data_IF_878307712973
#
_entry.id   IF_878307712973
#
_cell.length_a   1.000
_cell.length_b   1.000
_cell.length_c   1.000
_cell.angle_alpha   90.00
_cell.angle_beta   90.00
_cell.angle_gamma   90.00
#
_symmetry.space_group_name_H-M   'P 1'
#
loop_
_entity.id
_entity.type
_entity.pdbx_description
1 polymer ?
#
# COMPACT_ATOMS: atom_id res chain seq x y z
N UNK A 1 39.39 13.37 -13.97
CA UNK A 1 38.50 12.99 -12.82
C UNK A 1 36.97 13.41 -12.95
N UNK A 2 35.98 12.97 -13.41
CA UNK A 2 34.30 13.56 -13.13
C UNK A 2 34.25 13.55 -11.47
N UNK A 3 34.05 14.91 -10.96
CA UNK A 3 34.10 15.30 -9.53
C UNK A 3 32.30 14.38 -9.37
N UNK A 4 32.68 13.49 -8.33
CA UNK A 4 31.45 12.78 -7.79
C UNK A 4 30.81 13.68 -7.13
N UNK A 5 29.47 14.16 -7.29
CA UNK A 5 28.62 14.90 -6.64
C UNK A 5 27.69 14.16 -5.47
N UNK A 6 27.34 14.50 -4.50
CA UNK A 6 26.41 13.69 -3.29
C UNK A 6 25.62 14.83 -3.13
N UNK A 7 24.10 14.01 -3.78
CA UNK A 7 23.11 14.77 -3.48
C UNK A 7 22.72 14.56 -1.96
N UNK A 8 22.47 15.38 -0.97
CA UNK A 8 21.97 15.22 0.69
C UNK A 8 20.87 15.94 0.61
N UNK A 9 20.06 15.52 1.60
CA UNK A 9 18.61 16.32 2.03
C UNK A 9 18.23 16.23 3.64
N UNK A 10 18.21 17.36 4.44
CA UNK A 10 17.45 17.26 5.60
C UNK A 10 15.96 16.85 5.97
N UNK A 11 15.54 15.83 5.84
CA UNK A 11 14.28 15.44 5.88
C UNK A 11 13.15 16.27 6.97
N UNK A 12 12.91 16.71 6.81
CA UNK A 12 11.61 17.57 7.26
C UNK A 12 10.35 16.44 7.82
N UNK A 13 9.58 15.99 6.79
CA UNK A 13 9.07 14.60 7.61
C UNK A 13 9.64 13.54 8.55
N UNK A 14 9.31 14.04 10.17
CA UNK A 14 9.41 12.81 11.17
C UNK A 14 8.76 11.74 11.25
N UNK A 15 7.25 11.63 11.07
CA UNK A 15 6.55 10.49 11.23
C UNK A 15 5.76 10.18 10.10
N UNK A 16 6.28 8.86 9.72
CA UNK A 16 5.39 8.36 8.55
C UNK A 16 4.79 7.00 8.77
N UNK A 17 3.34 6.95 8.51
CA UNK A 17 2.55 5.47 8.53
C UNK A 17 2.66 5.31 7.00
N UNK A 18 2.61 3.75 6.61
CA UNK A 18 2.28 3.14 5.33
C UNK A 18 1.50 2.33 5.40
N UNK A 19 0.28 2.45 5.12
CA UNK A 19 -0.74 1.12 5.04
C UNK A 19 -0.37 0.41 3.22
N UNK A 20 -0.29 -0.97 3.45
CA UNK A 20 0.65 -1.19 2.39
C UNK A 20 -0.05 -2.71 2.21
N UNK A 21 0.05 -3.33 1.31
CA UNK A 21 0.00 -4.78 0.71
C UNK A 21 -0.23 -4.43 -0.80
N UNK A 22 -0.54 -6.34 -1.33
CA UNK A 22 -0.79 -5.99 -2.78
C UNK A 22 -1.92 -5.43 -3.12
N UNK A 23 -2.01 -5.28 -4.23
CA UNK A 23 -3.33 -4.29 -4.67
C UNK A 23 -4.75 -5.61 -4.38
N UNK A 24 -5.72 -4.92 -4.23
CA UNK A 24 -7.14 -5.62 -3.72
C UNK A 24 -6.40 -6.27 -2.39
N UNK A 25 -5.43 -6.00 -1.96
CA UNK A 25 -5.54 -6.59 -0.32
C UNK A 25 -6.66 -5.99 0.68
N UNK A 26 -7.33 -5.09 0.44
CA UNK A 26 -8.13 -4.25 1.24
C UNK A 26 -7.05 -2.93 2.14
N UNK A 27 -6.40 -2.18 1.23
CA UNK A 27 -6.30 -0.98 1.90
C UNK A 27 -7.43 0.53 1.85
N UNK A 28 -7.44 0.23 0.89
CA UNK A 28 -8.43 1.33 0.40
C UNK A 28 -9.77 1.24 1.75
N UNK A 29 -10.00 0.02 2.59
CA UNK A 29 -10.96 -0.28 3.87
C UNK A 29 -10.39 0.45 5.19
N UNK A 30 -9.15 -0.14 4.89
CA UNK A 30 -7.59 0.46 6.32
C UNK A 30 -7.38 1.31 6.12
N UNK A 31 -6.82 1.70 5.12
CA UNK A 31 -6.50 3.50 5.21
C UNK A 31 -7.35 4.85 5.55
N UNK A 32 -8.52 4.79 5.56
CA UNK A 32 -9.65 5.86 6.00
C UNK A 32 -9.80 5.68 7.31
N UNK A 33 -9.50 4.39 7.76
CA UNK A 33 -9.69 3.74 9.55
C UNK A 33 -8.67 4.53 10.11
N UNK A 34 -7.51 4.22 9.47
CA UNK A 34 -6.24 4.58 10.05
C UNK A 34 -6.26 6.13 10.15
N UNK A 35 -6.42 6.67 9.19
CA UNK A 35 -6.58 8.18 8.87
C UNK A 35 -7.74 8.94 9.96
N UNK A 36 -8.48 8.33 10.27
CA UNK A 36 -9.32 8.87 11.72
C UNK A 36 -8.70 8.92 12.98
N UNK A 37 -7.92 8.02 13.12
CA UNK A 37 -6.97 8.31 14.45
C UNK A 37 -6.41 9.77 14.66
N UNK A 38 -6.20 9.70 16.15
CA UNK A 38 -5.66 10.86 16.63
C UNK A 38 -4.33 11.11 15.96
N UNK A 39 -3.97 12.65 15.44
CA UNK A 39 -2.82 13.18 15.04
C UNK A 39 -2.24 12.41 13.63
N UNK A 40 -3.44 11.62 13.12
CA UNK A 40 -3.01 10.98 11.82
C UNK A 40 -3.27 11.95 11.06
N UNK A 41 -2.84 12.23 9.77
CA UNK A 41 -3.26 13.32 9.02
C UNK A 41 -3.96 12.57 7.43
N UNK A 42 -5.17 13.30 6.88
CA UNK A 42 -5.87 12.45 5.93
C UNK A 42 -4.78 12.10 5.20
N UNK A 43 -5.43 10.80 4.26
CA UNK A 43 -4.92 9.73 3.71
C UNK A 43 -4.04 10.64 2.28
N UNK A 44 -2.79 9.92 1.79
CA UNK A 44 -2.42 10.42 0.51
C UNK A 44 -2.61 9.10 -0.68
N UNK A 45 -2.04 9.18 -1.61
CA UNK A 45 -1.56 8.16 -2.50
C UNK A 45 -0.59 9.15 -3.35
N UNK A 46 0.53 8.66 -3.19
CA UNK A 46 1.95 8.97 -3.96
C UNK A 46 2.38 7.90 -5.08
N UNK A 47 1.87 7.45 -6.26
CA UNK A 47 1.66 6.59 -6.72
C UNK A 47 3.59 6.52 -7.13
N UNK A 48 4.03 7.88 -7.71
CA UNK A 48 5.78 7.90 -8.07
C UNK A 48 7.01 7.39 -6.90
N UNK A 49 6.37 7.44 -5.39
CA UNK A 49 7.07 6.18 -4.40
C UNK A 49 6.91 4.87 -4.97
N UNK A 50 5.92 4.22 -5.03
CA UNK A 50 5.80 2.65 -5.86
C UNK A 50 6.79 2.63 -6.81
N UNK A 51 6.35 3.54 -8.11
CA UNK A 51 7.91 3.63 -8.92
C UNK A 51 8.98 3.47 -8.40
N UNK A 52 9.10 4.61 -7.40
CA UNK A 52 10.84 4.76 -7.29
C UNK A 52 11.52 3.22 -6.31
N UNK A 53 10.27 2.76 -5.73
CA UNK A 53 10.79 1.30 -5.19
C UNK A 53 10.86 0.03 -6.08
N UNK A 54 10.27 0.49 -6.94
CA UNK A 54 10.12 -0.85 -8.85
C UNK A 54 11.63 -0.10 -9.11
N UNK A 55 12.12 0.47 -9.52
CA UNK A 55 13.29 1.09 -10.28
C UNK A 55 14.21 0.77 -9.12
N UNK A 56 14.24 1.17 -7.69
CA UNK A 56 15.35 0.99 -7.07
C UNK A 56 15.52 -0.86 -7.08
N UNK A 57 14.73 -1.42 -7.21
CA UNK A 57 14.09 -2.86 -6.66
C UNK A 57 15.10 -3.74 -8.40
N UNK A 58 14.78 -3.18 -9.32
CA UNK A 58 15.55 -2.99 -10.33
C UNK A 58 16.79 -2.85 -10.92
N UNK A 59 17.29 -2.25 -9.80
CA UNK A 59 18.37 -1.40 -10.20
C UNK A 59 18.34 -0.75 -11.03
N UNK A 60 17.59 0.18 -11.47
CA UNK A 60 17.67 0.73 -12.81
C UNK A 60 17.88 2.80 -12.13
N UNK A 61 17.79 2.87 -10.68
CA UNK A 61 18.22 3.87 -9.76
C UNK A 61 18.86 3.45 -8.52
N UNK A 62 19.72 3.81 -8.21
CA UNK A 62 21.04 3.99 -7.02
C UNK A 62 19.72 3.97 -5.75
N UNK A 63 20.14 3.39 -4.79
CA UNK A 63 18.91 3.05 -3.59
C UNK A 63 19.62 5.06 -3.33
N UNK A 64 20.27 5.61 -3.30
CA UNK A 64 20.77 6.42 -2.60
C UNK A 64 20.10 7.81 -3.40
N UNK A 65 20.37 7.58 -4.99
CA UNK A 65 19.27 8.69 -5.92
C UNK A 65 17.67 8.56 -5.65
N UNK A 66 17.11 7.19 -5.32
CA UNK A 66 15.98 6.86 -5.35
C UNK A 66 15.51 7.68 -3.73
N UNK A 67 16.03 7.59 -3.00
CA UNK A 67 15.95 7.88 -1.46
C UNK A 67 16.03 9.58 -1.03
N UNK A 68 17.17 10.16 -1.82
CA UNK A 68 16.67 11.47 -2.50
C UNK A 68 15.54 12.06 -3.04
N UNK A 69 15.18 11.57 -3.80
CA UNK A 69 14.00 11.95 -4.81
C UNK A 69 12.55 11.47 -3.77
N UNK A 70 12.77 10.39 -3.22
CA UNK A 70 11.89 9.84 -2.32
C UNK A 70 11.53 11.38 -1.33
N UNK A 71 12.63 11.44 -0.40
CA UNK A 71 12.87 12.01 0.57
C UNK A 71 12.00 13.81 0.30
N UNK A 72 12.36 14.34 -1.27
CA UNK A 72 11.89 15.38 -1.64
C UNK A 72 10.24 15.69 -1.88
N UNK A 73 9.47 14.59 -2.32
CA UNK A 73 8.33 14.24 -2.75
C UNK A 73 7.78 14.14 -1.46
N UNK A 74 8.09 12.87 -0.74
CA UNK A 74 7.37 13.27 1.24
C UNK A 74 7.32 14.67 2.19
N UNK A 75 8.85 15.61 2.18
CA UNK A 75 8.85 16.74 2.76
C UNK A 75 7.40 17.36 1.93
N UNK A 76 7.66 18.03 0.33
CA UNK A 76 6.59 18.57 0.04
C UNK A 76 5.41 18.67 -0.02
N UNK A 77 4.93 17.33 0.27
CA UNK A 77 3.59 16.71 0.18
C UNK A 77 3.09 16.89 1.05
N UNK A 78 4.03 16.50 2.59
CA UNK A 78 3.26 16.85 3.65
C UNK A 78 3.72 18.10 3.81
N UNK A 79 4.72 19.23 3.55
CA UNK A 79 4.62 20.31 3.74
C UNK A 79 2.77 21.15 3.09
N UNK A 80 2.81 20.90 1.95
CA UNK A 80 1.34 20.87 1.31
C UNK A 80 0.46 20.73 2.27
N UNK A 81 0.17 19.32 2.53
CA UNK A 81 -0.62 18.81 3.59
C UNK A 81 -0.70 19.73 4.58
N UNK A 82 0.26 20.40 5.49
CA UNK A 82 -0.13 21.74 6.44
C UNK A 82 -0.60 22.81 6.25
N UNK A 83 -0.48 23.22 4.84
CA UNK A 83 -1.09 24.50 4.27
C UNK A 83 -2.03 24.25 3.75
N UNK A 84 -3.17 23.23 3.55
CA UNK A 84 -3.75 23.00 2.92
C UNK A 84 -3.72 23.26 1.39
N UNK A 85 -2.52 23.04 1.07
CA UNK A 85 -2.01 23.06 -0.71
C UNK A 85 -2.48 21.75 -1.42
N UNK A 86 -2.46 21.50 -2.95
CA UNK A 86 -2.66 20.61 -3.80
C UNK A 86 -3.23 19.49 -3.13
N UNK A 87 -4.48 19.72 -2.21
CA UNK A 87 -6.07 19.18 -1.77
C UNK A 87 -6.66 18.05 -2.61
N UNK A 88 -7.21 17.08 -2.68
CA UNK A 88 -8.34 16.40 -3.14
C UNK A 88 -9.74 17.01 -2.73
N UNK A 89 -10.13 17.50 -3.92
CA UNK A 89 -11.84 18.17 -3.02
C UNK A 89 -12.83 17.21 -4.36
N UNK A 90 -12.24 16.04 -5.21
CA UNK A 90 -13.15 15.15 -5.79
C UNK A 90 -13.78 14.31 -4.85
N UNK A 91 -15.19 14.93 -4.61
CA UNK A 91 -16.18 14.20 -3.93
C UNK A 91 -16.42 12.47 -3.86
N UNK A 92 -16.37 11.76 -2.74
CA UNK A 92 -16.65 10.39 -2.73
C UNK A 92 -15.22 9.65 -3.15
N UNK A 93 -14.04 10.31 -3.26
CA UNK A 93 -12.92 9.99 -3.49
C UNK A 93 -11.89 9.63 -2.34
N UNK A 94 -11.59 8.82 -2.13
CA UNK A 94 -10.96 7.94 -0.48
C UNK A 94 -9.52 8.86 0.19
N UNK A 95 -8.91 9.86 -1.08
CA UNK A 95 -8.01 10.99 -0.73
C UNK A 95 -8.88 12.19 -0.41
N UNK A 96 -10.04 12.39 -0.55
CA UNK A 96 -10.80 13.63 -0.49
C UNK A 96 -10.60 14.04 0.79
N UNK A 97 -10.49 15.79 0.78
CA UNK A 97 -10.94 16.23 1.70
C UNK A 97 -11.96 15.88 2.64
N UNK A 98 -13.63 15.65 1.96
CA UNK A 98 -14.59 15.42 2.06
C UNK A 98 -14.45 14.40 3.15
N UNK A 99 -13.81 13.16 2.61
CA UNK A 99 -13.77 11.72 3.26
C UNK A 99 -12.90 11.83 4.67
N UNK A 100 -11.77 12.82 4.86
CA UNK A 100 -10.98 13.26 5.99
C UNK A 100 -12.00 12.57 7.24
N UNK A 101 -11.41 13.08 8.28
CA UNK A 101 -12.09 12.93 9.95
C UNK A 101 -12.45 14.30 10.08
N UNK A 102 -12.01 15.31 9.34
CA UNK A 102 -12.26 16.94 9.64
C UNK A 102 -11.91 17.42 8.56
N UNK A 103 -13.10 17.59 7.84
CA UNK A 103 -12.91 18.71 6.32
C UNK A 103 -12.17 20.16 7.10
N UNK A 104 -12.83 20.88 7.96
CA UNK A 104 -12.92 22.10 7.68
C UNK A 104 -11.33 22.34 8.65
N UNK A 105 -10.24 21.24 9.20
CA UNK A 105 -9.27 21.67 9.31
C UNK A 105 -8.59 21.66 7.90
N UNK A 106 -8.69 21.26 6.89
CA UNK A 106 -8.27 21.51 5.89
C UNK A 106 -8.38 22.78 5.29
N UNK A 107 -9.77 23.57 5.21
CA UNK A 107 -10.28 24.85 4.67
C UNK A 107 -9.43 25.91 5.71
N UNK A 108 -9.52 25.63 6.81
CA UNK A 108 -8.46 26.12 8.06
C UNK A 108 -6.92 26.84 7.23
N UNK A 109 -6.19 25.65 7.22
CA UNK A 109 -5.36 25.26 6.54
C UNK A 109 -4.91 26.42 5.39
N UNK A 110 -6.03 26.91 4.72
CA UNK A 110 -5.96 27.42 3.81
C UNK A 110 -5.08 29.29 4.01
N UNK A 111 -5.49 29.50 5.17
CA UNK A 111 -5.23 30.50 5.89
C UNK A 111 -3.64 30.82 6.40
N UNK A 112 -3.32 29.40 6.65
CA UNK A 112 -1.76 29.22 7.04
C UNK A 112 -0.69 30.17 6.27
N UNK A 113 -0.36 30.96 6.68
CA UNK A 113 0.90 31.97 6.16
C UNK A 113 2.45 30.77 5.84
N UNK A 114 2.39 31.13 4.83
CA UNK A 114 4.03 30.06 4.57
C UNK A 114 5.46 30.29 5.32
N UNK A 115 6.28 29.29 5.37
CA UNK A 115 7.59 29.75 6.08
C UNK A 115 7.57 29.19 7.34
N UNK A 116 7.86 29.80 7.85
CA UNK A 116 8.37 29.56 9.71
C UNK A 116 7.11 29.25 10.69
N UNK A 117 6.07 29.70 10.46
CA UNK A 117 5.18 29.44 11.01
C UNK A 117 4.52 27.51 11.08
N UNK A 118 5.08 27.55 9.73
CA UNK A 118 4.38 25.90 9.71
C UNK A 118 5.39 25.03 9.88
N UNK A 119 6.33 25.02 10.25
CA UNK A 119 7.44 24.81 11.28
C UNK A 119 7.65 24.79 12.52
N UNK A 120 6.45 25.86 13.14
CA UNK A 120 6.29 26.04 14.34
C UNK A 120 4.77 24.90 14.72
N UNK A 121 4.05 25.18 13.94
CA UNK A 121 2.48 24.12 13.99
C UNK A 121 2.98 22.53 13.74
N UNK A 122 3.85 22.66 13.09
CA UNK A 122 4.74 21.28 12.93
C UNK A 122 5.14 20.38 14.30
N UNK A 123 5.73 21.32 14.84
CA UNK A 123 6.43 21.07 15.50
C UNK A 123 5.42 20.54 17.17
N UNK A 124 4.49 21.15 17.33
CA UNK A 124 3.61 21.53 18.18
C UNK A 124 2.63 20.32 17.62
N UNK A 125 2.15 19.83 16.98
CA UNK A 125 1.31 19.18 16.31
C UNK A 125 1.76 17.30 16.31
N UNK A 126 3.25 17.24 15.96
CA UNK A 126 3.96 15.96 15.72
C UNK A 126 2.88 14.99 14.92
N UNK A 127 2.16 15.72 13.69
CA UNK A 127 1.00 14.76 13.06
C UNK A 127 2.00 13.80 12.57
N UNK A 128 1.27 12.39 12.06
CA UNK A 128 1.74 11.33 11.18
C UNK A 128 1.01 11.50 9.76
N UNK A 129 2.00 11.71 8.68
CA UNK A 129 1.61 11.41 7.34
C UNK A 129 1.32 10.38 7.12
N UNK A 130 0.14 10.05 6.56
CA UNK A 130 -0.36 8.96 6.08
C UNK A 130 0.02 8.32 4.59
N UNK A 131 0.43 7.04 4.19
CA UNK A 131 0.41 6.92 2.87
C UNK A 131 -0.36 5.74 2.68
N UNK A 132 -1.05 5.68 1.50
CA UNK A 132 -1.42 4.21 1.10
C UNK A 132 -0.38 3.37 0.00
N UNK A 133 0.45 2.69 0.00
CA UNK A 133 1.63 2.28 -1.38
C UNK A 133 1.23 0.73 -1.38
N UNK A 134 1.68 -0.07 -2.70
CA UNK A 134 1.63 -0.98 -2.92
C UNK A 134 3.21 -1.81 -2.48
N UNK A 135 3.02 -3.25 -1.99
CA UNK A 135 4.32 -3.82 -1.46
C UNK A 135 5.13 -3.36 -0.96
N UNK A 136 4.92 -2.51 -0.30
CA UNK A 136 6.43 -1.92 0.33
C UNK A 136 7.07 -2.84 1.34
N UNK A 137 6.33 -4.36 1.55
CA UNK A 137 6.98 -5.04 2.35
C UNK A 137 7.93 -6.16 1.58
N UNK A 138 7.38 -6.18 0.39
CA UNK A 138 8.19 -7.06 -1.14
C UNK A 138 9.51 -5.75 -1.09
N UNK A 139 9.37 -4.42 -1.59
CA UNK A 139 10.17 -3.17 -1.59
C UNK A 139 10.94 -2.79 -0.07
N UNK A 140 10.68 -3.51 0.51
CA UNK A 140 11.40 -2.92 1.97
C UNK A 140 12.62 -2.66 1.88
N UNK A 141 13.97 -2.92 1.24
CA UNK A 141 15.21 -2.06 1.01
C UNK A 141 14.72 -0.69 0.72
N UNK A 142 14.11 -0.53 0.04
CA UNK A 142 13.54 1.16 -0.61
C UNK A 142 12.58 1.59 0.94
N UNK A 143 11.75 1.30 1.38
CA UNK A 143 11.44 1.60 2.47
C UNK A 143 11.65 1.91 3.76
N UNK A 144 12.55 1.20 3.99
CA UNK A 144 13.14 1.22 5.36
C UNK A 144 14.39 1.73 5.16
N UNK A 145 15.18 2.20 4.24
CA UNK A 145 16.90 2.94 4.03
C UNK A 145 16.03 4.95 3.81
N UNK A 146 14.66 4.77 4.07
CA UNK A 146 14.35 6.95 3.56
C UNK A 146 15.06 7.54 4.40
N UNK A 147 15.06 6.82 5.91
CA UNK A 147 15.77 7.44 6.64
C UNK A 147 14.81 8.20 7.90
N UNK A 148 13.90 7.92 8.13
CA UNK A 148 12.40 8.48 8.18
C UNK A 148 12.46 8.27 9.87
N UNK A 149 12.53 8.57 10.72
CA UNK A 149 12.43 8.68 12.33
C UNK A 149 11.75 7.67 12.35
N UNK A 150 10.53 7.87 12.44
CA UNK A 150 9.34 7.39 13.00
C UNK A 150 8.76 6.81 12.13
N UNK A 151 9.01 6.07 11.10
CA UNK A 151 8.23 4.98 10.07
C UNK A 151 8.03 3.74 10.42
N UNK A 152 6.12 3.77 10.10
CA UNK A 152 5.59 2.81 10.81
C UNK A 152 4.61 1.98 9.84
N UNK A 153 5.10 0.57 9.31
CA UNK A 153 4.54 -0.55 8.43
C UNK A 153 3.49 -0.99 8.74
N UNK A 154 2.15 -0.70 8.62
CA UNK A 154 0.83 -1.88 8.29
C UNK A 154 0.47 -1.82 7.41
N UNK A 155 0.95 -3.80 7.25
CA UNK A 155 0.66 -4.52 6.17
C UNK A 155 -0.42 -5.12 5.94
N UNK A 156 -1.49 -4.80 5.24
CA UNK A 156 -2.28 -5.35 5.03
C UNK A 156 -2.09 -7.07 4.03
N UNK A 157 -2.66 -7.91 4.41
CA UNK A 157 -2.81 -8.94 3.71
C UNK A 157 -3.70 -9.76 3.43
N UNK A 158 -4.46 -10.56 2.12
CA UNK A 158 -5.78 -11.08 1.96
C UNK A 158 -5.39 -12.07 1.31
N UNK A 159 -6.63 -13.25 1.18
CA UNK A 159 -6.71 -14.70 0.24
C UNK A 159 -6.27 -14.42 -0.83
N UNK A 160 -5.64 -15.38 -1.30
CA UNK A 160 -4.80 -14.92 -3.26
C UNK A 160 -6.26 -15.53 -3.90
N UNK A 161 -7.28 -16.14 -3.67
CA UNK A 161 -8.22 -16.11 -4.50
C UNK A 161 -9.15 -15.14 -4.72
N UNK A 162 -9.07 -13.78 -3.17
CA UNK A 162 -10.45 -13.11 -3.38
C UNK A 162 -9.78 -11.87 -4.05
N UNK A 163 -8.09 -11.75 -4.20
CA UNK A 163 -7.10 -10.75 -4.89
C UNK A 163 -7.19 -11.39 -6.16
N UNK A 164 -6.72 -12.79 -6.55
CA UNK A 164 -7.33 -13.08 -7.70
C UNK A 164 -8.23 -12.88 -8.64
N UNK A 165 -9.79 -12.87 -7.88
CA UNK A 165 -10.58 -12.44 -8.58
C UNK A 165 -11.30 -11.50 -8.67
N UNK A 166 -10.70 -10.60 -7.54
CA UNK A 166 -10.48 -9.06 -8.00
C UNK A 166 -9.66 -7.88 -9.02
N UNK A 167 -8.48 -8.63 -9.33
CA UNK A 167 -7.84 -8.75 -10.07
C UNK A 167 -8.26 -9.10 -11.79
N UNK A 168 -9.00 -9.83 -11.64
CA UNK A 168 -10.04 -10.54 -13.12
C UNK A 168 -10.86 -9.54 -13.17
N UNK A 169 -11.80 -9.54 -12.50
CA UNK A 169 -13.00 -8.31 -12.34
C UNK A 169 -12.41 -6.78 -12.76
N UNK A 170 -11.09 -6.51 -12.49
CA UNK A 170 -10.56 -4.97 -12.83
C UNK A 170 -9.53 -5.22 -14.29
N UNK A 171 -10.06 -6.25 -14.71
CA UNK A 171 -9.38 -6.61 -16.49
C UNK A 171 -7.87 -6.53 -16.04
N UNK A 172 -7.40 -6.60 -15.14
CA UNK A 172 -5.64 -6.29 -14.71
C UNK A 172 -4.92 -7.17 -15.82
N UNK A 173 -5.62 -8.41 -16.57
CA UNK A 173 -4.64 -9.02 -17.60
C UNK A 173 -4.61 -8.45 -18.83
N UNK A 174 -5.11 -7.50 -18.99
CA UNK A 174 -5.37 -6.55 -20.46
C UNK A 174 -4.28 -5.14 -20.10
N UNK A 175 -3.24 -5.14 -18.85
CA UNK A 175 -2.91 -3.83 -18.70
C UNK A 175 -1.99 -3.10 -19.37
N UNK A 176 -1.47 -4.33 -19.84
CA UNK A 176 -0.25 -4.04 -21.13
C UNK A 176 -0.79 -3.26 -22.32
N UNK A 177 -2.07 -3.25 -22.67
CA UNK A 177 -2.75 -2.39 -23.78
C UNK A 177 -3.97 -1.58 -23.31
N UNK A 178 -3.34 -0.91 -21.83
CA UNK A 178 -4.29 -0.16 -20.96
C UNK A 178 -3.35 1.70 -21.17
N UNK A 179 -3.74 2.59 -22.00
CA UNK A 179 -3.95 4.08 -21.85
C UNK A 179 -3.54 4.35 -19.89
N UNK A 180 -4.84 4.11 -19.16
CA UNK A 180 -4.60 4.43 -18.24
C UNK A 180 -3.95 3.66 -17.15
N UNK A 181 -2.70 2.95 -17.69
CA UNK A 181 -1.98 1.66 -16.74
C UNK A 181 -0.95 2.64 -15.80
N UNK A 182 -1.35 2.39 -14.41
CA UNK A 182 -0.27 2.97 -13.59
C UNK A 182 0.72 1.89 -13.12
N UNK A 183 1.07 0.81 -13.41
CA UNK A 183 1.31 -0.47 -13.12
C UNK A 183 2.83 -0.17 -14.51
N UNK A 184 4.42 -0.27 -14.07
CA UNK A 184 5.26 0.20 -14.50
C UNK A 184 5.40 -1.21 -15.72
N UNK A 185 5.50 -0.51 -16.95
CA UNK A 185 5.76 -2.19 -18.11
C UNK A 185 6.90 -2.16 -17.99
N UNK A 186 7.80 -3.53 -18.10
CA UNK A 186 8.76 -4.02 -18.47
C UNK A 186 9.54 -4.44 -19.77
N UNK A 187 10.55 -4.11 -21.04
CA UNK A 187 10.66 -4.98 -21.99
C UNK A 187 11.90 -5.43 -21.85
N UNK A 188 11.69 -6.70 -23.09
CA UNK A 188 13.37 -7.43 -22.72
C UNK A 188 12.68 -8.24 -24.22
N UNK A 189 13.93 -8.19 -24.97
CA UNK A 189 13.97 -8.66 -26.46
C UNK A 189 12.97 -8.34 -27.26
N UNK A 190 12.08 -7.37 -27.37
CA UNK A 190 11.00 -7.22 -27.60
C UNK A 190 9.70 -7.84 -26.90
N UNK A 191 9.91 -8.31 -25.97
CA UNK A 191 8.46 -8.63 -25.17
C UNK A 191 8.31 -7.07 -24.07
N UNK A 192 7.42 -6.65 -23.94
CA UNK A 192 6.61 -5.92 -23.33
C UNK A 192 5.82 -6.88 -22.39
N UNK A 193 6.20 -6.75 -20.92
CA UNK A 193 4.68 -7.09 -19.59
C UNK A 193 4.55 -6.07 -18.72
N UNK A 194 3.56 -6.53 -17.99
CA UNK A 194 3.60 -5.72 -16.29
C UNK A 194 4.66 -6.50 -15.43
N UNK A 195 5.75 -5.37 -14.79
CA UNK A 195 7.21 -5.60 -13.93
C UNK A 195 6.52 -6.88 -12.91
N UNK A 196 5.45 -7.17 -12.64
CA UNK A 196 4.84 -8.05 -12.16
C UNK A 196 5.86 -9.63 -12.48
N UNK A 197 5.79 -9.66 -13.90
CA UNK A 197 5.96 -10.59 -15.05
C UNK A 197 7.55 -10.92 -14.79
N UNK A 198 8.14 -10.06 -14.15
CA UNK A 198 9.95 -9.80 -14.77
C UNK A 198 10.74 -11.56 -14.98
N UNK A 199 9.88 -12.28 -13.96
CA UNK A 199 10.58 -14.04 -14.15
C UNK A 199 10.10 -14.36 -15.65
N UNK A 200 8.95 -14.43 -15.82
CA UNK A 200 8.14 -14.85 -17.24
C UNK A 200 8.13 -14.23 -18.25
N UNK A 201 8.92 -13.11 -18.49
CA UNK A 201 8.86 -12.47 -19.38
C UNK A 201 9.29 -13.32 -20.75
N UNK A 202 9.93 -14.21 -21.02
CA UNK A 202 10.52 -14.92 -22.27
C UNK A 202 9.32 -16.17 -22.20
N UNK A 203 8.43 -16.29 -21.22
CA UNK A 203 7.64 -17.48 -21.84
C UNK A 203 6.55 -17.38 -22.27
N UNK A 204 5.75 -18.10 -22.84
CA UNK A 204 4.75 -18.46 -23.50
C UNK A 204 3.76 -17.74 -23.49
N UNK A 205 2.65 -16.80 -24.32
CA UNK A 205 2.12 -15.72 -24.06
C UNK A 205 0.67 -16.98 -23.35
N UNK A 206 0.50 -16.02 -22.24
CA UNK A 206 -0.66 -16.19 -21.26
C UNK A 206 -2.08 -15.75 -21.91
N UNK A 207 -3.07 -16.56 -21.94
CA UNK A 207 -4.10 -15.68 -22.07
C UNK A 207 -4.10 -14.43 -20.12
N UNK A 208 -5.33 -13.70 -20.42
CA UNK A 208 -5.86 -12.70 -19.68
C UNK A 208 -5.62 -13.19 -18.27
N UNK A 209 -6.57 -14.02 -17.98
CA UNK A 209 -6.73 -14.90 -17.12
C UNK A 209 -5.76 -15.37 -16.50
N UNK A 210 -4.84 -16.22 -16.93
CA UNK A 210 -3.74 -16.62 -16.46
C UNK A 210 -2.67 -15.43 -16.23
N UNK A 211 -2.59 -14.52 -17.08
CA UNK A 211 -1.36 -13.55 -17.01
C UNK A 211 -1.73 -12.73 -15.42
N UNK A 212 -3.20 -12.61 -14.97
CA UNK A 212 -3.24 -12.49 -13.40
C UNK A 212 -3.44 -13.14 -12.61
N UNK A 213 -3.21 -14.36 -12.21
CA UNK A 213 -2.65 -15.78 -11.97
C UNK A 213 -1.37 -15.68 -11.60
N UNK A 214 -0.29 -15.65 -12.57
CA UNK A 214 1.03 -15.08 -12.62
C UNK A 214 1.39 -13.73 -11.86
N UNK A 215 0.57 -12.94 -12.47
CA UNK A 215 0.83 -11.65 -11.44
C UNK A 215 0.82 -11.53 -9.74
N UNK A 216 -0.36 -12.53 -9.35
CA UNK A 216 -0.79 -12.61 -8.10
C UNK A 216 0.05 -13.24 -7.19
N UNK A 217 0.76 -14.34 -8.10
CA UNK A 217 1.92 -15.30 -7.25
C UNK A 217 2.59 -14.68 -7.21
N UNK A 218 3.42 -13.58 -7.79
CA UNK A 218 4.57 -12.98 -7.88
C UNK A 218 4.42 -12.21 -6.75
N UNK A 219 3.44 -11.06 -6.35
CA UNK A 219 3.14 -10.46 -5.90
C UNK A 219 3.50 -10.99 -4.09
N UNK A 220 2.18 -12.01 -4.15
CA UNK A 220 2.39 -12.65 -2.92
C UNK A 220 3.47 -13.59 -1.94
N UNK A 221 3.62 -14.45 -3.23
CA UNK A 221 5.18 -15.10 -2.91
C UNK A 221 6.33 -14.23 -2.43
N UNK A 222 6.37 -13.03 -3.46
CA UNK A 222 7.65 -12.08 -2.63
C UNK A 222 6.94 -11.34 -1.65
N UNK A 223 5.90 -11.01 -1.20
CA UNK A 223 5.20 -10.48 0.24
C UNK A 223 5.79 -11.50 1.47
N UNK A 224 5.41 -12.81 1.17
CA UNK A 224 5.61 -13.49 2.05
C UNK A 224 6.85 -13.64 2.49
N UNK A 225 7.90 -14.34 1.21
CA UNK A 225 9.31 -14.07 1.25
C UNK A 225 10.16 -12.97 2.29
N UNK A 226 9.81 -11.64 1.83
CA UNK A 226 10.60 -10.37 2.02
C UNK A 226 10.07 -10.39 3.64
N UNK A 227 8.57 -10.59 3.96
CA UNK A 227 8.06 -10.44 5.48
C UNK A 227 9.04 -11.51 5.91
N UNK A 228 9.26 -12.64 5.81
CA UNK A 228 9.99 -13.34 6.52
C UNK A 228 11.41 -12.79 7.22
N UNK A 229 12.12 -12.15 6.25
CA UNK A 229 12.93 -11.52 6.48
C UNK A 229 13.25 -10.30 7.79
N UNK A 230 11.67 -9.89 7.57
CA UNK A 230 11.71 -8.47 8.09
C UNK A 230 10.67 -8.59 9.50
N UNK A 231 9.81 -9.74 9.77
CA UNK A 231 9.06 -9.69 10.15
C UNK A 231 9.11 -9.39 12.06
N UNK A 232 10.31 -9.87 12.98
CA UNK A 232 10.95 -9.00 13.69
C UNK A 232 11.10 -7.60 14.29
N UNK A 233 11.13 -6.56 12.77
CA UNK A 233 10.73 -5.17 13.25
C UNK A 233 9.81 -5.10 13.99
N UNK A 234 10.04 -3.90 15.07
CA UNK A 234 9.71 -3.18 15.83
C UNK A 234 8.56 -1.89 15.34
N UNK A 235 8.83 -1.77 14.10
CA UNK A 235 8.28 -0.90 12.71
C UNK A 235 7.57 -1.42 11.85
N UNK A 236 6.90 -2.50 12.40
CA UNK A 236 6.33 -3.35 11.08
C UNK A 236 5.24 -4.44 11.85
N UNK A 237 3.67 -4.14 11.39
CA UNK A 237 3.01 -5.03 12.01
C UNK A 237 2.16 -5.67 10.65
N UNK A 238 1.46 -6.63 10.58
CA UNK A 238 0.75 -7.61 9.80
C UNK A 238 -0.51 -7.71 10.06
N UNK A 239 -1.72 -7.80 9.28
CA UNK A 239 -3.06 -7.61 9.58
C UNK A 239 -3.32 -8.86 8.23
N UNK A 240 -4.54 -9.41 8.70
CA UNK A 240 -5.17 -9.95 8.07
C UNK A 240 -6.38 -9.61 7.72
N UNK A 241 -6.93 -9.11 6.07
CA UNK A 241 -7.86 -8.51 5.85
C UNK A 241 -9.03 -9.29 6.76
N UNK A 242 -9.45 -10.55 6.56
CA UNK A 242 -10.16 -11.41 6.35
C UNK A 242 -10.54 -10.87 8.33
N UNK A 243 -9.71 -12.00 8.97
CA UNK A 243 -9.13 -11.41 10.37
C UNK A 243 -9.89 -9.80 11.20
N UNK A 244 -9.69 -8.88 10.27
CA UNK A 244 -9.90 -7.51 10.21
C UNK A 244 -11.24 -7.13 10.17
N UNK A 245 -11.68 -7.46 9.52
CA UNK A 245 -13.05 -7.63 8.84
C UNK A 245 -14.06 -8.14 9.45
N UNK A 246 -14.32 -9.57 11.03
CA UNK A 246 -14.50 -9.93 11.16
C UNK A 246 -14.35 -9.76 12.59
N UNK A 247 -12.80 -9.55 12.93
CA UNK A 247 -12.80 -9.07 14.76
C UNK A 247 -11.90 -7.17 14.30
N UNK A 248 -12.67 -6.36 13.71
CA UNK A 248 -12.46 -5.14 13.95
C UNK A 248 -11.96 -4.41 15.01
N UNK A 249 -12.34 -4.78 16.16
CA UNK A 249 -12.29 -3.94 17.22
C UNK A 249 -11.04 -4.52 17.94
N UNK A 250 -10.72 -5.67 18.56
CA UNK A 250 -9.02 -6.10 18.76
C UNK A 250 -8.21 -5.94 17.64
N UNK A 251 -8.46 -5.90 15.89
CA UNK A 251 -7.61 -5.68 15.41
C UNK A 251 -7.72 -3.84 15.49
N UNK A 252 -8.63 -3.18 15.53
CA UNK A 252 -7.96 -1.54 15.83
C UNK A 252 -7.61 -1.25 16.99
N UNK A 253 -7.36 -2.45 18.21
CA UNK A 253 -6.68 -2.18 19.82
C UNK A 253 -5.05 -2.47 19.23
N UNK A 254 -4.89 -3.51 18.13
CA UNK A 254 -3.39 -3.57 17.28
C UNK A 254 -3.02 -2.66 17.38
N UNK A 255 -3.87 -2.27 16.05
CA UNK A 255 -2.92 -0.74 15.44
C UNK A 255 -2.68 0.25 16.22
N UNK A 256 -3.82 0.49 17.33
CA UNK A 256 -3.45 1.84 18.40
C UNK A 256 -2.24 1.82 19.23
N UNK A 257 -2.25 0.15 20.06
CA UNK A 257 -1.08 -0.04 20.48
C UNK A 257 0.22 0.03 19.65
N UNK A 258 0.02 -0.52 18.54
CA UNK A 258 1.57 -0.06 17.58
C UNK A 258 1.70 0.97 16.93
N UNK A 259 0.83 1.61 16.75
CA UNK A 259 1.39 3.17 16.50
C UNK A 259 1.34 4.12 17.75
N UNK A 260 0.97 3.92 19.02
CA UNK A 260 1.08 4.70 20.71
C UNK A 260 -0.26 5.94 20.18
N UNK A 261 -1.34 6.04 19.65
CA UNK A 261 -2.14 6.34 19.30
C UNK A 261 -3.73 6.29 19.18
N UNK A 262 -4.53 7.26 19.91
CA UNK A 262 -5.62 6.94 20.36
C UNK A 262 -6.85 6.53 19.15
N UNK A 263 -8.00 6.21 19.05
CA UNK A 263 -9.43 6.50 18.04
C UNK A 263 -9.85 7.74 18.49
N UNK A 264 -10.57 8.73 17.44
CA UNK A 264 -11.31 9.82 17.76
C UNK A 264 -12.34 9.40 17.95
N UNK A 265 -13.89 10.15 18.14
CA UNK A 265 -15.02 10.02 17.57
C UNK A 265 -15.47 9.94 16.08
N UNK A 266 -14.28 10.04 15.56
CA UNK A 266 -14.80 9.86 14.21
C UNK A 266 -14.76 8.56 13.76
N UNK A 267 -13.53 7.80 14.37
CA UNK A 267 -13.21 6.28 14.08
C UNK A 267 -13.88 5.57 14.13
N UNK A 268 -15.35 5.77 14.59
CA UNK A 268 -16.51 4.98 14.68
C UNK A 268 -17.68 5.44 13.66
N UNK A 269 -17.28 6.51 13.10
CA UNK A 269 -18.26 6.78 11.88
C UNK A 269 -17.69 6.32 10.39
N UNK A 270 -16.34 6.21 10.93
CA UNK A 270 -15.53 5.51 9.34
C UNK A 270 -16.01 4.20 9.75
N UNK A 271 -15.32 3.43 10.21
CA UNK A 271 -15.89 2.13 10.78
C UNK A 271 -17.37 1.50 10.04
N UNK A 272 -18.47 2.52 10.57
CA UNK A 272 -19.55 2.37 9.89
C UNK A 272 -19.71 2.11 8.29
N UNK A 273 -19.18 3.47 8.04
CA UNK A 273 -19.14 3.32 6.83
C UNK A 273 -18.36 2.46 5.62
N UNK A 274 -17.34 2.04 6.02
CA UNK A 274 -16.92 0.48 5.92
C UNK A 274 -17.65 -0.85 6.03
N UNK A 275 -18.92 -0.45 6.58
CA UNK A 275 -19.63 -1.59 7.23
C UNK A 275 -18.64 -2.58 8.10
N UNK A 276 -18.22 -2.10 8.82
CA UNK A 276 -17.67 -3.01 9.79
C UNK A 276 -18.10 -2.88 11.30
N UNK A 277 -17.85 -4.28 11.92
CA UNK A 277 -17.38 -5.41 11.74
C UNK A 277 -18.23 -6.48 10.67
N UNK A 278 -18.01 -7.03 9.75
CA UNK A 278 -18.88 -7.68 9.05
C UNK A 278 -18.20 -9.43 9.03
N UNK A 279 -19.07 -10.33 8.61
CA UNK A 279 -18.97 -11.71 8.21
C UNK A 279 -18.53 -11.51 7.02
N UNK A 280 -17.60 -12.74 6.82
CA UNK A 280 -16.56 -13.21 5.73
C UNK A 280 -17.33 -14.52 5.20
N UNK A 281 -18.11 -14.46 4.20
CA UNK A 281 -18.62 -15.71 3.86
C UNK A 281 -17.83 -16.67 3.11
N UNK A 282 -18.00 -17.91 3.76
CA UNK A 282 -17.12 -19.09 2.78
C UNK A 282 -17.16 -19.32 1.85
N UNK A 283 -18.96 -19.21 1.76
CA UNK A 283 -19.55 -19.91 0.28
C UNK A 283 -18.70 -19.23 -0.85
N UNK A 284 -18.64 -17.34 -0.32
CA UNK A 284 -18.07 -16.30 -1.65
C UNK A 284 -16.83 -17.23 -2.18
N UNK A 285 -15.94 -17.57 -1.39
CA UNK A 285 -14.33 -17.69 -1.86
C UNK A 285 -14.53 -19.13 -2.61
N UNK A 286 -15.74 -20.14 -2.40
CA UNK A 286 -15.72 -21.47 -2.97
C UNK A 286 -16.06 -20.85 -4.18
N UNK A 287 -17.09 -20.28 -4.65
CA UNK A 287 -17.85 -19.54 -5.74
C UNK A 287 -16.72 -19.00 -6.91
N UNK A 288 -16.06 -18.24 -5.99
CA UNK A 288 -14.60 -17.55 -6.65
C UNK A 288 -13.62 -18.44 -7.33
N UNK A 289 -13.22 -19.15 -6.81
CA UNK A 289 -12.25 -20.50 -6.86
C UNK A 289 -13.35 -21.26 -8.22
N UNK A 290 -14.34 -21.63 -8.43
CA UNK A 290 -15.39 -21.87 -9.68
C UNK A 290 -15.08 -21.75 -10.94
N UNK A 291 -15.36 -20.22 -10.40
CA UNK A 291 -15.91 -19.05 -11.84
C UNK A 291 -14.02 -19.28 -11.98
N UNK A 292 -12.72 -18.66 -11.42
CA UNK A 292 -11.55 -18.97 -11.94
C UNK A 292 -10.84 -20.39 -12.61
N UNK A 293 -11.38 -21.50 -11.94
CA UNK A 293 -11.08 -22.74 -12.54
C UNK A 293 -11.85 -22.78 -13.84
N UNK A 294 -12.51 -22.00 -14.32
CA UNK A 294 -13.34 -22.38 -15.88
C UNK A 294 -12.50 -21.65 -16.54
N UNK A 295 -11.33 -20.62 -16.21
CA UNK A 295 -11.34 -19.52 -16.82
C UNK A 295 -9.88 -19.60 -17.05
N UNK A 296 -9.29 -20.22 -16.28
CA UNK A 296 -7.86 -21.01 -16.63
C UNK A 296 -7.52 -22.41 -16.53
N UNK A 297 -6.38 -22.53 -17.51
CA UNK A 297 -5.53 -24.23 -17.67
C UNK A 297 -5.38 -24.21 -15.89
N UNK A 298 -5.47 -25.99 -16.14
CA UNK A 298 -5.24 -27.16 -14.78
C UNK A 298 -3.74 -26.43 -13.97
N UNK A 299 -2.59 -25.94 -14.71
CA UNK A 299 -1.56 -25.95 -13.87
C UNK A 299 -2.13 -24.31 -13.33
N UNK A 300 -2.40 -23.33 -14.25
CA UNK A 300 -2.37 -21.99 -13.34
C UNK A 300 -3.32 -21.98 -12.29
N UNK A 301 -4.53 -23.18 -12.46
CA UNK A 301 -5.49 -23.39 -11.73
C UNK A 301 -4.66 -23.88 -9.94
N UNK A 302 -4.12 -25.08 -10.12
CA UNK A 302 -3.37 -25.44 -9.37
C UNK A 302 -1.83 -24.56 -8.63
N UNK A 303 -1.54 -24.12 -9.01
CA UNK A 303 0.00 -22.70 -8.80
C UNK A 303 -1.02 -21.91 -7.93
N UNK A 304 -2.31 -21.38 -8.28
CA UNK A 304 -3.13 -20.43 -7.47
C UNK A 304 -3.59 -20.96 -6.27
N UNK A 305 -3.74 -22.43 -6.36
CA UNK A 305 -3.91 -23.21 -4.75
C UNK A 305 -3.01 -23.70 -3.80
N UNK A 306 -2.14 -23.82 -4.31
CA UNK A 306 -0.53 -23.86 -3.87
C UNK A 306 -0.62 -22.31 -3.10
N UNK A 307 -0.38 -21.41 -3.49
CA UNK A 307 -0.42 -20.25 -3.26
C UNK A 307 -1.09 -20.12 -1.90
N UNK A 308 -2.72 -20.28 -2.22
CA UNK A 308 -3.76 -20.14 -0.99
C UNK A 308 -2.64 -20.96 0.13
N UNK A 309 -2.62 -22.74 -0.18
CA UNK A 309 -2.06 -23.28 0.61
C UNK A 309 -0.76 -22.69 1.34
N UNK A 310 0.02 -21.80 1.07
CA UNK A 310 1.30 -21.73 1.89
C UNK A 310 0.88 -20.32 2.38
N UNK A 311 -0.34 -19.44 1.68
CA UNK A 311 -1.03 -18.02 2.69
C UNK A 311 -1.72 -18.59 3.54
N UNK A 312 -2.61 -19.45 3.73
CA UNK A 312 -2.87 -20.16 4.97
C UNK A 312 -1.96 -20.42 5.79
N UNK A 313 -0.79 -21.13 5.47
CA UNK A 313 0.28 -21.81 6.39
C UNK A 313 0.80 -20.69 7.25
N UNK A 314 1.10 -19.72 6.47
CA UNK A 314 2.20 -18.39 7.20
C UNK A 314 0.98 -17.78 8.03
N UNK A 315 -0.07 -17.16 7.25
CA UNK A 315 -1.32 -16.73 8.63
C UNK A 315 -1.38 -17.35 10.16
N UNK A 316 -1.19 -18.68 9.80
CA UNK A 316 -0.99 -19.42 11.01
C UNK A 316 0.06 -19.22 11.70
N UNK A 317 1.32 -19.61 11.37
CA UNK A 317 2.32 -19.87 11.94
C UNK A 317 2.97 -18.22 12.29
N UNK A 318 2.34 -17.03 11.84
CA UNK A 318 2.17 -15.76 12.08
C UNK A 318 1.44 -15.12 13.15
N UNK A 319 0.60 -15.65 13.65
CA UNK A 319 -0.69 -15.22 14.11
C UNK A 319 -1.18 -14.04 13.62
N UNK A 320 -1.81 -13.32 12.26
CA UNK A 320 -2.11 -12.74 11.71
C UNK A 320 -3.32 -12.21 11.97
#
# INVERSE_FOLDING_TARGET
MKKQFEFKKKIFLENLILVTGTNSSGKSMVSPIVASLQKVEMLRKIYYLDQLAILNFFEKLSLKTSKFIANHILDLSYYEQLIGRNMNFRHSDETSVDMSKDPNLYEKRLKIKRGKNVLKFHKAQKTHMLLDTHNAVWFNKFWLNLGIRNLKIINISRNPIDVANSWINLKLGDIENSILNQIPLISYKKKTKAFYLYKDINKKKLNKYETVINMVCTCIENEIKYYQKIKHRKNLIRIDFDNFAENTNMNMLKICSFLKINRTIFTNKVLKRENLPRKILVNDRQKKKEKIKKLVNPVQFKKLLELEKLYIKHKKLYKW
#
